data_IF_311239132530
#
_entry.id   IF_311239132530
#
_cell.length_a   1.000
_cell.length_b   1.000
_cell.length_c   1.000
_cell.angle_alpha   90.00
_cell.angle_beta   90.00
_cell.angle_gamma   90.00
#
_symmetry.space_group_name_H-M   'P 1'
#
loop_
_entity.id
_entity.type
_entity.pdbx_description
1 polymer ?
#
# COMPACT_ATOMS: atom_id res chain seq x y z
N UNK A 1 -16.20 20.75 14.46
CA UNK A 1 -15.05 19.55 15.61
C UNK A 1 -14.62 20.37 16.57
N UNK A 2 -14.89 19.92 17.71
CA UNK A 2 -14.55 19.92 19.12
C UNK A 2 -13.04 19.26 18.84
N UNK A 3 -11.74 20.12 19.35
CA UNK A 3 -10.22 19.88 19.13
C UNK A 3 -9.66 18.66 19.81
N UNK A 4 -9.75 17.94 19.80
CA UNK A 4 -9.42 16.31 20.54
C UNK A 4 -8.36 16.64 21.91
N UNK A 5 -8.18 17.27 22.68
CA UNK A 5 -7.07 17.21 23.48
C UNK A 5 -6.52 16.22 24.03
N UNK A 6 -5.46 16.67 24.34
CA UNK A 6 -4.67 14.99 25.11
C UNK A 6 -5.65 15.11 26.40
N UNK A 7 -5.76 15.47 27.32
CA UNK A 7 -6.38 14.90 28.44
C UNK A 7 -7.95 14.43 28.18
N UNK A 8 -8.69 14.89 26.50
CA UNK A 8 -9.85 14.14 26.42
C UNK A 8 -8.96 12.54 25.82
N UNK A 9 -8.30 12.21 25.49
CA UNK A 9 -7.55 11.39 24.90
C UNK A 9 -6.90 10.18 25.85
N UNK A 10 -6.45 11.02 27.14
CA UNK A 10 -5.92 10.12 28.07
C UNK A 10 -7.35 9.94 29.43
N UNK A 11 -8.41 10.31 29.09
CA UNK A 11 -9.87 10.22 29.59
C UNK A 11 -10.33 8.95 28.88
N UNK A 12 -10.72 9.10 27.98
CA UNK A 12 -11.15 8.04 27.35
C UNK A 12 -10.22 6.68 27.00
N UNK A 13 -9.04 6.70 26.83
CA UNK A 13 -8.22 5.75 27.24
C UNK A 13 -8.07 4.53 28.75
N UNK A 14 -8.35 5.82 29.62
CA UNK A 14 -8.17 4.98 31.18
C UNK A 14 -9.94 4.53 31.67
N UNK A 15 -10.39 5.22 31.22
CA UNK A 15 -11.96 5.24 31.52
C UNK A 15 -12.74 4.11 30.64
N UNK A 16 -13.24 4.63 29.56
CA UNK A 16 -14.94 4.20 28.49
C UNK A 16 -14.52 3.87 27.51
N UNK A 17 -13.49 4.57 26.58
CA UNK A 17 -13.72 4.42 25.29
C UNK A 17 -13.42 2.93 24.88
N UNK A 18 -13.32 2.11 23.76
CA UNK A 18 -12.78 1.59 23.00
C UNK A 18 -12.19 1.76 22.37
N UNK A 19 -12.75 2.89 21.60
CA UNK A 19 -12.32 3.04 19.95
C UNK A 19 -12.53 4.25 20.30
N UNK A 20 -11.33 5.30 19.09
CA UNK A 20 -11.96 6.65 18.67
C UNK A 20 -12.07 6.54 16.97
N UNK A 21 -13.27 7.06 16.82
CA UNK A 21 -13.69 7.15 15.18
C UNK A 21 -14.03 8.38 14.57
N UNK A 22 -12.92 9.01 13.72
CA UNK A 22 -13.48 10.01 12.91
C UNK A 22 -14.21 9.72 11.95
N UNK A 23 -15.06 10.59 10.80
CA UNK A 23 -15.71 10.18 9.92
C UNK A 23 -15.87 11.84 9.28
N UNK A 24 -15.12 11.93 8.11
CA UNK A 24 -15.07 13.18 7.38
C UNK A 24 -15.89 12.26 6.25
N UNK A 25 -16.51 13.33 5.52
CA UNK A 25 -17.40 13.41 4.59
C UNK A 25 -16.80 14.09 3.47
N UNK A 26 -16.43 13.83 2.47
CA UNK A 26 -15.65 14.48 0.86
C UNK A 26 -16.49 14.54 -0.05
N UNK A 27 -16.07 15.49 -0.57
CA UNK A 27 -16.24 16.34 -1.99
C UNK A 27 -15.51 15.78 -3.03
N UNK A 28 -15.74 15.20 -4.43
CA UNK A 28 -14.90 15.06 -5.06
C UNK A 28 -14.70 16.66 -5.97
N UNK A 29 -13.67 16.82 -6.38
CA UNK A 29 -12.76 17.88 -6.54
C UNK A 29 -13.30 18.71 -7.41
N UNK A 30 -14.00 17.95 -8.47
CA UNK A 30 -14.96 18.72 -9.75
C UNK A 30 -16.39 19.04 -9.21
N UNK A 31 -16.56 18.44 -8.09
CA UNK A 31 -18.03 19.05 -7.62
C UNK A 31 -18.55 17.88 -6.70
N UNK A 32 -19.96 18.13 -6.67
CA UNK A 32 -21.09 17.37 -6.18
C UNK A 32 -21.47 16.55 -7.01
N UNK A 33 -21.85 15.13 -7.26
CA UNK A 33 -21.62 14.23 -8.62
C UNK A 33 -21.20 14.22 -9.02
N UNK A 34 -19.63 14.79 -9.05
CA UNK A 34 -18.39 14.38 -10.34
C UNK A 34 -18.15 12.82 -10.63
N UNK A 35 -17.76 12.99 -11.42
CA UNK A 35 -17.11 11.09 -11.97
C UNK A 35 -15.79 11.34 -10.88
N UNK A 36 -15.43 9.89 -10.16
CA UNK A 36 -14.08 9.57 -9.85
C UNK A 36 -13.71 8.50 -10.23
N UNK A 37 -12.30 8.20 -10.14
CA UNK A 37 -11.58 7.11 -10.95
C UNK A 37 -10.85 6.26 -9.89
N UNK A 38 -11.52 5.51 -9.33
CA UNK A 38 -11.19 4.58 -8.20
C UNK A 38 -9.89 3.86 -8.56
N UNK A 39 -9.23 3.45 -7.85
CA UNK A 39 -7.83 2.78 -7.70
C UNK A 39 -8.52 1.44 -8.56
N UNK A 40 -7.21 0.91 -9.66
CA UNK A 40 -7.59 -0.76 -10.30
C UNK A 40 -7.11 -1.35 -9.52
N UNK A 41 -7.38 -2.48 -9.24
CA UNK A 41 -7.29 -3.58 -8.22
C UNK A 41 -6.62 -4.39 -9.18
N UNK A 42 -6.31 -6.15 -9.23
CA UNK A 42 -5.63 -7.31 -9.76
C UNK A 42 -7.18 -7.91 -10.43
N UNK A 43 -6.76 -8.13 -11.82
CA UNK A 43 -7.55 -8.35 -13.00
C UNK A 43 -8.35 -6.93 -13.69
N UNK A 44 -7.90 -5.99 -13.49
CA UNK A 44 -7.95 -4.32 -13.74
C UNK A 44 -9.67 -4.19 -13.56
N UNK A 45 -9.80 -4.36 -11.80
CA UNK A 45 -10.95 -3.97 -12.20
C UNK A 45 -11.31 -3.37 -10.43
N UNK A 46 -12.53 -2.37 -10.30
CA UNK A 46 -12.52 -1.48 -8.92
C UNK A 46 -13.21 -2.61 -7.66
N UNK A 47 -12.34 -2.53 -6.88
CA UNK A 47 -13.20 -3.04 -5.76
C UNK A 47 -14.61 -2.01 -5.22
N UNK A 48 -15.74 -2.98 -5.25
CA UNK A 48 -16.99 -2.57 -5.18
C UNK A 48 -17.27 -3.54 -3.95
N UNK A 49 -18.39 -3.39 -3.50
CA UNK A 49 -18.79 -3.95 -1.81
C UNK A 49 -20.15 -3.30 -1.35
N UNK A 50 -20.56 -4.08 -0.78
CA UNK A 50 -21.88 -3.52 -0.34
C UNK A 50 -21.51 -3.42 1.11
N UNK A 51 -22.30 -2.13 2.30
CA UNK A 51 -21.48 -2.02 2.89
C UNK A 51 -23.06 -1.67 4.08
N UNK A 52 -22.90 -2.16 5.21
CA UNK A 52 -24.22 -1.27 6.21
C UNK A 52 -24.42 -0.15 6.43
N UNK A 53 -24.73 0.70 6.17
CA UNK A 53 -25.01 2.17 6.67
C UNK A 53 -26.34 2.51 7.20
N UNK A 54 -26.69 2.80 8.18
CA UNK A 54 -27.58 3.38 8.78
C UNK A 54 -28.77 2.34 8.84
N UNK A 55 -28.56 0.67 8.85
CA UNK A 55 -28.99 -0.26 8.72
C UNK A 55 -29.83 -0.53 7.28
N UNK A 56 -29.38 0.23 6.13
CA UNK A 56 -29.44 -0.56 4.85
C UNK A 56 -27.91 -0.51 4.05
N UNK A 57 -28.05 -1.84 3.40
CA UNK A 57 -27.43 -2.23 2.44
C UNK A 57 -27.04 -1.30 1.46
N UNK A 58 -25.54 -0.62 1.17
CA UNK A 58 -25.41 0.29 0.18
C UNK A 58 -24.61 0.10 -0.09
N UNK A 59 -24.31 0.35 -2.01
CA UNK A 59 -23.37 -0.05 -3.01
C UNK A 59 -22.30 0.84 -2.18
N UNK A 60 -20.97 0.47 -2.81
CA UNK A 60 -19.70 1.58 -2.46
C UNK A 60 -18.69 1.24 -3.17
N UNK A 61 -17.63 1.76 -3.32
CA UNK A 61 -16.65 1.67 -4.15
C UNK A 61 -15.46 2.02 -3.40
N UNK A 62 -14.58 1.37 -3.34
CA UNK A 62 -12.97 1.28 -2.29
C UNK A 62 -12.20 2.23 -3.14
N UNK A 63 -11.86 3.69 -2.55
CA UNK A 63 -11.23 4.94 -3.14
C UNK A 63 -9.64 5.19 -2.91
N UNK A 64 -9.63 4.62 -1.40
CA UNK A 64 -8.27 4.48 -0.73
C UNK A 64 -8.19 3.46 0.22
N UNK A 65 -7.29 2.24 0.13
CA UNK A 65 -7.56 1.35 1.23
C UNK A 65 -6.81 1.45 2.25
N UNK A 66 -7.30 0.54 3.13
CA UNK A 66 -6.45 0.48 4.68
C UNK A 66 -5.11 0.37 4.62
N UNK A 67 -4.53 -0.41 3.36
CA UNK A 67 -3.20 -0.51 3.22
C UNK A 67 -2.75 0.63 2.72
N UNK A 68 -3.10 1.88 1.66
CA UNK A 68 -2.82 2.45 1.06
C UNK A 68 -2.44 3.49 2.04
N UNK A 69 -3.27 3.61 2.62
CA UNK A 69 -3.51 4.87 3.69
C UNK A 69 -2.78 4.17 4.96
N UNK A 70 -2.48 3.21 5.03
CA UNK A 70 -1.14 3.24 5.73
C UNK A 70 0.35 3.39 5.39
N UNK A 71 0.44 3.03 4.09
CA UNK A 71 1.26 3.36 3.79
C UNK A 71 1.40 5.20 3.59
N UNK A 72 0.69 6.10 3.26
CA UNK A 72 0.63 7.28 3.28
C UNK A 72 1.23 8.18 4.51
N UNK A 73 0.74 7.44 5.55
CA UNK A 73 0.85 7.94 6.88
C UNK A 73 2.15 7.51 7.18
N UNK A 74 2.80 6.75 6.60
CA UNK A 74 4.37 5.74 6.83
C UNK A 74 5.01 6.70 6.16
N UNK A 75 4.85 7.51 4.72
CA UNK A 75 5.62 8.32 4.14
C UNK A 75 5.47 9.79 5.23
N UNK A 76 4.57 9.67 5.38
CA UNK A 76 4.44 11.38 5.98
C UNK A 76 5.39 11.30 7.12
N UNK A 77 5.18 10.10 7.94
CA UNK A 77 6.33 10.03 8.80
C UNK A 77 7.80 9.71 8.48
N UNK A 78 8.09 9.46 7.23
CA UNK A 78 9.55 9.33 6.95
C UNK A 78 9.81 11.02 6.40
N UNK A 79 8.93 11.18 5.96
CA UNK A 79 9.27 13.27 5.42
C UNK A 79 9.15 13.71 6.65
N UNK A 80 8.88 13.66 7.78
CA UNK A 80 8.46 14.56 9.19
C UNK A 80 9.99 14.04 9.63
N UNK A 81 10.58 12.80 9.63
CA UNK A 81 12.05 12.37 10.15
C UNK A 81 13.02 13.63 8.74
N UNK A 82 12.70 13.32 7.62
CA UNK A 82 13.90 14.31 6.94
C UNK A 82 13.82 15.69 7.50
N UNK A 83 12.22 15.98 7.13
CA UNK A 83 12.18 17.21 7.88
C UNK A 83 13.46 17.89 9.38
N UNK A 84 13.02 16.64 10.28
CA UNK A 84 14.00 17.09 11.64
C UNK A 84 12.69 17.08 11.91
N UNK A 85 11.18 17.45 11.96
CA UNK A 85 10.22 18.09 12.89
C UNK A 85 9.83 16.64 13.76
N UNK A 86 10.18 15.11 13.51
CA UNK A 86 10.19 14.36 14.05
C UNK A 86 11.84 13.62 14.46
N UNK A 87 12.03 13.52 15.55
CA UNK A 87 13.52 13.19 15.78
C UNK A 87 13.56 11.90 16.45
N UNK A 88 12.67 11.73 17.12
CA UNK A 88 13.15 10.24 18.14
C UNK A 88 11.88 8.63 18.12
N UNK A 89 12.16 8.58 16.68
CA UNK A 89 11.54 7.37 16.43
C UNK A 89 12.20 6.22 15.42
N UNK A 90 12.09 4.72 16.11
CA UNK A 90 13.25 4.15 15.50
C UNK A 90 12.77 4.00 14.19
N UNK A 91 13.66 3.75 13.04
CA UNK A 91 13.33 3.37 11.59
C UNK A 91 14.85 2.69 11.35
N UNK A 92 14.62 1.28 11.25
CA UNK A 92 15.89 0.73 10.17
C UNK A 92 15.62 1.40 8.62
N UNK A 93 16.95 1.36 8.62
CA UNK A 93 17.49 1.14 6.61
C UNK A 93 18.43 0.58 6.28
N UNK A 94 18.13 0.08 5.03
CA UNK A 94 19.06 -0.56 4.22
C UNK A 94 19.71 0.23 3.05
N UNK A 95 21.21 0.80 3.01
CA UNK A 95 21.88 1.77 2.13
C UNK A 95 21.90 0.89 0.82
N UNK A 96 21.45 0.90 -0.58
CA UNK A 96 22.37 0.55 -1.41
C UNK A 96 23.12 1.47 -2.32
N UNK A 97 23.58 2.31 -1.76
CA UNK A 97 24.25 3.41 -2.46
C UNK A 97 25.70 2.57 -2.89
N UNK A 98 25.66 3.18 -4.25
CA UNK A 98 27.41 2.70 -4.58
C UNK A 98 27.31 1.37 -4.74
N UNK A 99 26.62 0.24 -4.77
CA UNK A 99 26.78 -1.17 -5.23
C UNK A 99 26.38 -1.21 -6.32
N UNK A 100 26.45 -0.54 -7.34
CA UNK A 100 26.09 -0.50 -8.92
C UNK A 100 24.83 -1.24 -9.46
N UNK A 101 23.87 -0.73 -9.16
CA UNK A 101 22.59 -1.12 -9.51
C UNK A 101 22.44 -0.51 -11.09
N UNK A 102 21.69 -0.37 -11.71
CA UNK A 102 21.02 -0.11 -12.92
C UNK A 102 20.40 1.05 -12.58
N UNK A 103 19.18 1.24 -12.21
CA UNK A 103 18.80 2.70 -11.24
C UNK A 103 19.51 2.75 -9.75
N UNK A 104 19.72 3.79 -9.44
CA UNK A 104 20.32 4.60 -8.26
C UNK A 104 18.76 4.28 -7.07
N UNK A 105 18.98 2.96 -6.14
CA UNK A 105 18.03 3.33 -5.22
C UNK A 105 18.33 3.94 -3.93
N UNK A 106 18.99 3.64 -3.66
CA UNK A 106 19.90 4.97 -2.33
C UNK A 106 19.35 4.43 -1.06
N UNK A 107 19.19 4.33 0.29
CA UNK A 107 18.42 4.36 1.12
C UNK A 107 17.03 4.15 1.42
N UNK A 108 16.45 2.57 1.34
CA UNK A 108 15.03 2.47 1.95
C UNK A 108 15.08 2.21 3.40
N UNK A 109 13.82 2.44 3.81
CA UNK A 109 13.63 2.67 5.83
C UNK A 109 12.68 1.60 5.78
N UNK A 110 11.97 1.45 7.11
CA UNK A 110 10.64 0.40 7.10
C UNK A 110 9.90 1.02 7.45
N UNK A 111 9.91 2.36 7.33
CA UNK A 111 8.49 2.85 6.72
C UNK A 111 8.00 2.95 5.00
N UNK A 112 9.24 3.17 4.50
CA UNK A 112 9.26 2.37 2.58
C UNK A 112 8.95 0.94 2.22
N UNK A 113 9.72 -0.05 3.27
CA UNK A 113 9.35 -1.31 3.01
C UNK A 113 8.47 -1.69 2.66
N UNK A 114 7.35 -2.39 1.65
CA UNK A 114 6.17 -3.06 1.73
C UNK A 114 5.44 -3.90 2.89
N UNK A 115 6.38 -4.58 3.57
CA UNK A 115 6.36 -5.52 5.07
C UNK A 115 6.95 -4.68 6.01
N UNK A 116 7.35 -3.49 5.69
CA UNK A 116 8.06 -3.09 6.97
C UNK A 116 9.35 -3.99 7.33
N UNK A 117 9.74 -3.86 8.81
CA UNK A 117 10.49 -4.62 8.92
C UNK A 117 10.87 -6.26 8.77
N UNK A 118 9.36 -6.83 8.66
CA UNK A 118 9.69 -8.15 8.33
C UNK A 118 10.26 -8.11 6.41
N UNK A 119 10.23 -6.69 5.92
CA UNK A 119 10.58 -6.81 4.19
C UNK A 119 11.72 -7.65 4.16
N UNK A 120 11.36 -8.54 3.24
CA UNK A 120 12.68 -8.63 2.45
C UNK A 120 13.99 -7.93 2.21
N UNK A 121 13.63 -6.72 1.83
CA UNK A 121 14.64 -5.91 1.66
C UNK A 121 15.18 -5.66 2.89
N UNK A 122 14.72 -5.60 4.35
CA UNK A 122 15.46 -5.40 5.53
C UNK A 122 15.96 -7.42 6.16
N UNK A 123 15.08 -8.12 5.92
CA UNK A 123 15.33 -9.50 6.38
C UNK A 123 16.30 -9.96 6.18
N UNK A 124 16.91 -9.82 4.49
CA UNK A 124 17.85 -10.78 3.95
C UNK A 124 18.86 -9.33 3.65
N UNK A 125 18.91 -8.28 4.49
CA UNK A 125 20.18 -7.45 4.76
C UNK A 125 21.25 -7.68 5.30
N UNK A 126 22.45 -7.14 5.42
CA UNK A 126 23.48 -6.89 6.42
C UNK A 126 24.05 -6.40 7.45
N UNK A 127 23.94 -6.76 8.65
CA UNK A 127 24.12 -5.57 9.82
C UNK A 127 25.77 -5.78 10.17
N UNK A 128 26.70 -5.14 10.46
CA UNK A 128 27.91 -5.45 10.34
C UNK A 128 28.47 -6.26 10.09
N UNK A 129 28.05 -6.74 8.36
CA UNK A 129 28.67 -7.90 7.95
C UNK A 129 27.98 -9.16 7.70
N UNK A 130 27.41 -9.12 9.04
CA UNK A 130 26.13 -10.44 9.61
C UNK A 130 25.03 -10.14 8.69
N UNK A 131 24.51 -11.53 8.05
CA UNK A 131 22.73 -11.60 7.54
C UNK A 131 22.19 -11.31 9.11
N UNK A 132 21.28 -9.69 8.67
CA UNK A 132 20.50 -9.20 9.94
C UNK A 132 20.01 -10.11 10.47
N UNK A 133 19.03 -11.32 10.32
CA UNK A 133 18.23 -11.76 11.01
C UNK A 133 19.06 -13.05 11.87
N UNK A 134 20.73 -12.85 11.71
CA UNK A 134 21.88 -13.78 12.47
C UNK A 134 22.27 -12.68 13.67
N UNK A 135 21.77 -11.24 13.21
CA UNK A 135 22.62 -10.11 14.37
C UNK A 135 21.64 -10.57 15.91
N UNK A 136 22.15 -10.09 16.72
CA UNK A 136 21.47 -10.24 17.81
C UNK A 136 20.63 -8.97 17.62
N UNK A 137 20.32 -7.95 16.77
CA UNK A 137 18.63 -7.20 16.74
C UNK A 137 17.77 -8.07 15.90
N UNK A 138 18.41 -9.00 14.95
CA UNK A 138 17.49 -9.70 14.07
C UNK A 138 17.05 -10.71 14.86
N UNK A 139 17.64 -11.16 15.66
CA UNK A 139 16.84 -12.95 16.84
C UNK A 139 16.56 -12.10 18.10
N UNK A 140 16.26 -10.86 18.18
CA UNK A 140 15.48 -9.99 18.95
C UNK A 140 14.34 -10.15 18.59
N UNK A 141 13.82 -9.68 17.40
CA UNK A 141 12.61 -9.78 16.42
C UNK A 141 11.95 -11.57 16.77
N UNK A 142 12.90 -12.47 16.63
CA UNK A 142 11.97 -13.65 17.03
C UNK A 142 11.20 -14.01 18.63
N UNK A 143 12.09 -13.07 19.35
CA UNK A 143 10.80 -13.02 20.66
C UNK A 143 10.34 -12.08 21.12
N UNK A 144 9.74 -11.54 19.43
CA UNK A 144 8.59 -10.90 19.67
C UNK A 144 7.31 -11.20 19.36
N UNK A 145 5.98 -10.60 20.15
CA UNK A 145 4.94 -11.74 20.72
C UNK A 145 3.29 -10.88 21.04
N UNK A 146 2.84 -11.17 20.86
CA UNK A 146 1.49 -10.33 21.74
C UNK A 146 1.45 -10.05 23.47
N UNK A 147 2.17 -10.77 23.61
CA UNK A 147 2.51 -10.53 25.06
C UNK A 147 4.08 -9.76 25.49
N UNK A 148 5.06 -9.64 24.12
CA UNK A 148 6.27 -9.20 24.65
C UNK A 148 6.30 -8.48 22.86
N UNK A 149 5.71 -7.04 23.31
CA UNK A 149 6.20 -6.15 22.08
C UNK A 149 7.46 -5.41 21.95
N UNK A 150 8.37 -6.04 23.03
CA UNK A 150 9.32 -5.30 23.38
C UNK A 150 10.42 -4.74 22.16
N UNK A 151 11.05 -6.13 21.53
CA UNK A 151 11.45 -6.21 20.39
C UNK A 151 11.06 -5.27 19.16
N UNK A 152 9.77 -5.09 18.95
CA UNK A 152 9.17 -4.68 17.69
C UNK A 152 8.91 -3.08 18.58
N UNK A 153 8.64 -2.78 19.41
CA UNK A 153 8.59 -1.46 19.94
C UNK A 153 10.08 -0.78 19.78
N UNK A 154 11.68 -1.35 20.36
CA UNK A 154 12.33 -0.98 19.86
C UNK A 154 13.17 -0.93 18.49
N UNK A 155 12.60 -1.82 17.61
CA UNK A 155 13.53 -1.25 16.11
C UNK A 155 12.12 -0.84 15.38
N UNK A 156 10.72 -1.12 15.39
CA UNK A 156 9.85 -0.75 14.39
C UNK A 156 8.99 -0.12 15.07
N UNK A 157 8.67 0.80 15.96
CA UNK A 157 7.12 1.15 17.06
C UNK A 157 6.45 1.21 15.94
N UNK A 158 6.54 1.98 14.72
CA UNK A 158 5.67 1.86 13.60
C UNK A 158 4.57 0.97 13.52
N UNK A 159 5.14 -0.47 13.46
CA UNK A 159 4.73 -2.09 12.90
C UNK A 159 3.59 -2.03 14.17
N UNK A 160 3.76 -1.87 15.19
CA UNK A 160 2.63 -1.69 16.01
C UNK A 160 1.52 -1.01 16.03
N UNK A 161 1.68 0.06 14.98
CA UNK A 161 0.58 1.14 14.85
C UNK A 161 0.33 0.84 13.33
N UNK A 162 0.44 0.39 12.41
CA UNK A 162 0.14 -0.15 11.24
C UNK A 162 0.36 -1.34 10.85
N UNK A 163 0.56 -2.51 11.61
CA UNK A 163 0.36 -3.89 12.01
C UNK A 163 1.39 -4.51 11.08
N UNK A 164 1.97 -6.06 11.52
CA UNK A 164 2.98 -6.94 10.83
C UNK A 164 2.44 -7.89 10.90
N UNK A 165 2.92 -9.10 10.52
CA UNK A 165 2.96 -10.41 10.44
C UNK A 165 4.65 -10.54 9.86
N UNK A 166 5.30 -11.41 10.48
CA UNK A 166 6.40 -12.21 10.20
C UNK A 166 6.07 -13.42 10.36
N UNK A 167 5.55 -13.90 9.07
CA UNK A 167 5.58 -15.65 8.37
C UNK A 167 6.59 -15.62 8.38
N UNK A 168 7.70 -15.22 8.00
CA UNK A 168 8.87 -15.43 7.56
C UNK A 168 10.24 -16.03 8.39
N UNK A 169 9.78 -15.43 9.46
CA UNK A 169 10.97 -16.03 10.90
C UNK A 169 10.93 -17.25 10.95
N UNK A 170 12.06 -17.87 12.10
CA UNK A 170 12.16 -19.26 12.38
C UNK A 170 11.08 -20.37 12.82
N UNK A 171 9.87 -19.58 13.16
CA UNK A 171 8.53 -20.31 13.50
C UNK A 171 7.46 -20.41 12.20
N UNK A 172 7.94 -20.18 10.74
CA UNK A 172 7.48 -21.22 10.07
C UNK A 172 5.70 -20.63 9.80
N UNK A 173 5.81 -19.35 9.68
CA UNK A 173 4.30 -18.79 9.44
C UNK A 173 3.38 -18.88 10.82
N UNK A 174 3.64 -19.09 12.16
CA UNK A 174 3.88 -18.80 13.25
C UNK A 174 4.61 -17.89 13.99
N UNK A 175 5.09 -17.47 13.36
CA UNK A 175 5.29 -15.96 14.00
C UNK A 175 4.78 -14.65 13.70
N UNK A 176 5.30 -13.62 15.10
CA UNK A 176 4.27 -12.45 15.57
C UNK A 176 3.60 -12.10 14.85
N UNK A 177 1.83 -11.75 14.91
CA UNK A 177 1.46 -11.21 14.06
C UNK A 177 0.55 -9.88 14.81
N UNK A 178 0.92 -8.99 14.71
CA UNK A 178 0.54 -7.86 15.16
C UNK A 178 -0.87 -7.12 14.29
N UNK A 179 -2.00 -6.84 14.88
CA UNK A 179 -3.14 -6.39 14.26
C UNK A 179 -3.06 -4.99 14.11
N UNK A 180 -3.31 -4.09 13.42
CA UNK A 180 -3.21 -2.61 13.02
C UNK A 180 -4.19 -1.81 14.59
N UNK A 181 -3.57 -1.09 15.13
CA UNK A 181 -3.73 -0.15 15.83
C UNK A 181 -4.85 0.87 15.39
N UNK A 182 -4.10 1.48 13.84
CA UNK A 182 -4.49 2.41 13.51
C UNK A 182 -5.52 1.50 11.61
N UNK A 183 -6.74 2.04 11.77
CA UNK A 183 -7.27 2.04 10.48
C UNK A 183 -7.75 2.96 9.94
N UNK A 184 -7.53 3.26 8.53
CA UNK A 184 -7.96 4.72 7.68
C UNK A 184 -8.48 4.27 6.46
N UNK A 185 -9.64 4.66 5.80
CA UNK A 185 -9.66 4.47 4.40
C UNK A 185 -11.05 4.90 3.75
N UNK A 186 -10.97 5.36 2.49
CA UNK A 186 -11.75 6.54 1.82
C UNK A 186 -12.67 5.58 0.93
N UNK A 187 -14.01 6.04 1.23
CA UNK A 187 -15.21 5.22 0.11
C UNK A 187 -15.74 5.83 -0.52
N UNK A 188 -16.21 5.42 -1.58
CA UNK A 188 -17.54 6.64 -2.28
C UNK A 188 -18.46 5.46 -2.08
N UNK A 189 -19.61 6.12 -1.37
CA UNK A 189 -20.88 5.93 -0.74
C UNK A 189 -22.02 5.98 -1.71
N UNK A 190 -22.86 5.06 -2.32
CA UNK A 190 -24.05 5.20 -2.90
C UNK A 190 -23.19 5.31 -4.54
N UNK A 191 -22.19 4.41 -4.84
CA UNK A 191 -21.68 4.18 -6.17
C UNK A 191 -22.58 3.82 -7.15
N UNK A 192 -22.71 4.64 -8.39
CA UNK A 192 -23.22 4.02 -9.64
C UNK A 192 -21.96 4.09 -10.52
N UNK A 193 -21.75 2.87 -11.06
CA UNK A 193 -20.96 2.80 -12.41
C UNK A 193 -21.29 3.48 -13.45
N UNK A 194 -20.72 4.38 -14.00
CA UNK A 194 -20.58 5.07 -15.20
C UNK A 194 -19.92 4.24 -16.47
N UNK A 195 -20.12 4.64 -17.64
CA UNK A 195 -19.66 4.24 -18.87
C UNK A 195 -18.13 5.12 -19.02
N UNK A 196 -17.13 4.33 -19.19
CA UNK A 196 -16.13 4.80 -19.87
C UNK A 196 -16.11 5.31 -21.25
N UNK A 197 -16.16 6.02 -22.09
CA UNK A 197 -15.96 6.71 -22.90
C UNK A 197 -13.85 6.90 -23.28
N UNK A 198 -13.78 6.34 -24.92
CA UNK A 198 -12.92 6.90 -24.99
C UNK A 198 -12.48 7.41 -26.42
N UNK A 199 -12.33 8.84 -26.59
CA UNK A 199 -12.69 9.59 -27.45
C UNK A 199 -11.46 10.20 -28.32
N UNK A 200 -10.10 9.22 -27.86
CA UNK A 200 -8.87 9.12 -28.86
C UNK A 200 -9.28 8.93 -30.22
N UNK A 201 -9.30 9.65 -31.13
CA UNK A 201 -9.00 9.34 -32.63
C UNK A 201 -7.79 9.87 -33.39
N UNK A 202 -7.67 8.16 -33.68
CA UNK A 202 -6.31 7.76 -33.91
C UNK A 202 -5.72 8.85 -35.09
N UNK A 203 -4.86 9.49 -35.33
CA UNK A 203 -4.53 10.57 -36.88
C UNK A 203 -4.68 9.14 -37.84
N UNK A 204 -4.01 8.11 -37.64
CA UNK A 204 -3.69 7.54 -39.02
C UNK A 204 -4.79 6.51 -39.40
N UNK A 205 -6.11 6.55 -38.67
CA UNK A 205 -7.30 5.94 -39.00
C UNK A 205 -7.53 4.00 -38.79
N UNK A 206 -5.75 3.62 -38.07
CA UNK A 206 -5.75 2.35 -37.79
C UNK A 206 -6.86 1.64 -37.68
N UNK A 207 -7.20 0.52 -38.45
CA UNK A 207 -8.43 -0.10 -38.14
C UNK A 207 -8.01 -1.10 -37.67
N UNK A 208 -9.14 -1.47 -36.25
CA UNK A 208 -9.03 -2.49 -35.30
C UNK A 208 -8.88 -3.99 -36.04
N UNK A 209 -9.50 -4.01 -37.54
CA UNK A 209 -9.72 -5.42 -38.39
C UNK A 209 -8.42 -5.45 -39.14
N UNK A 210 -7.72 -4.41 -39.02
CA UNK A 210 -5.88 -5.02 -39.49
C UNK A 210 -5.03 -5.84 -38.75
N UNK A 211 -5.49 -6.50 -38.22
CA UNK A 211 -4.39 -7.57 -37.54
C UNK A 211 -2.99 -7.36 -37.47
N UNK A 212 -2.00 -7.52 -36.76
CA UNK A 212 -0.93 -7.49 -37.09
C UNK A 212 -0.22 -9.15 -36.28
N UNK A 213 0.95 -9.72 -37.01
CA UNK A 213 1.68 -10.72 -35.93
C UNK A 213 2.93 -10.00 -35.32
N UNK A 214 3.10 -10.18 -34.36
CA UNK A 214 4.44 -9.99 -33.34
C UNK A 214 5.84 -11.11 -33.83
N UNK A 215 6.51 -10.58 -34.36
CA UNK A 215 7.61 -11.67 -34.83
C UNK A 215 8.72 -11.58 -33.47
N UNK A 216 9.42 -12.67 -33.28
CA UNK A 216 10.22 -12.82 -32.06
C UNK A 216 11.57 -11.95 -31.95
N UNK A 217 11.88 -10.85 -33.41
CA UNK A 217 12.69 -10.01 -33.19
C UNK A 217 12.10 -8.91 -33.15
N UNK A 218 10.96 -8.84 -32.44
CA UNK A 218 10.32 -7.61 -31.80
C UNK A 218 9.31 -6.54 -33.51
N UNK A 219 9.92 -7.16 -34.65
CA UNK A 219 8.91 -6.43 -35.56
C UNK A 219 7.82 -7.15 -35.99
N UNK A 220 6.77 -6.26 -36.51
CA UNK A 220 5.21 -5.74 -36.81
C UNK A 220 5.02 -6.67 -38.24
N UNK A 221 4.24 -7.56 -38.52
CA UNK A 221 3.70 -7.51 -39.82
C UNK A 221 2.36 -7.49 -40.19
N UNK A 222 1.61 -7.74 -41.24
CA UNK A 222 0.28 -7.29 -41.11
C UNK A 222 -0.36 -8.94 -41.48
N UNK A 223 -1.15 -8.93 -40.25
CA UNK A 223 -1.73 -10.32 -40.87
C UNK A 223 -2.99 -10.80 -42.00
N UNK A 224 -2.97 -11.86 -42.68
CA UNK A 224 -3.72 -12.54 -43.79
C UNK A 224 -4.94 -12.69 -42.93
N UNK A 225 -5.85 -12.18 -43.85
CA UNK A 225 -7.25 -12.84 -43.73
C UNK A 225 -7.60 -14.37 -42.74
N UNK A 226 -6.66 -15.23 -42.60
CA UNK A 226 -6.88 -16.33 -42.21
C UNK A 226 -5.63 -16.69 -41.45
N UNK A 227 -5.05 -15.73 -40.11
CA UNK A 227 -3.79 -15.57 -39.50
C UNK A 227 -4.50 -15.92 -38.10
N UNK A 228 -4.32 -17.07 -37.44
CA UNK A 228 -4.99 -17.83 -35.83
C UNK A 228 -3.99 -16.48 -35.27
N UNK A 229 -2.79 -15.93 -35.42
CA UNK A 229 -1.97 -15.14 -34.23
C UNK A 229 -2.14 -14.16 -34.41
N UNK A 230 -3.11 -13.46 -35.16
CA UNK A 230 -3.03 -11.62 -35.09
C UNK A 230 -3.90 -11.37 -33.93
N UNK A 231 -3.29 -10.28 -33.64
CA UNK A 231 -3.09 -9.73 -32.81
C UNK A 231 -3.68 -8.36 -32.97
N UNK A 232 -4.78 -7.33 -32.43
CA UNK A 232 -4.75 -6.21 -32.52
C UNK A 232 -3.95 -4.81 -32.61
N UNK A 233 -3.80 -4.09 -33.63
CA UNK A 233 -2.68 -2.99 -33.44
C UNK A 233 -2.50 -1.97 -32.24
N UNK A 234 -4.22 -2.02 -31.28
CA UNK A 234 -3.46 -1.56 -29.98
C UNK A 234 -3.01 -2.66 -29.13
N UNK A 235 -3.40 -3.76 -28.99
CA UNK A 235 -2.30 -4.48 -28.11
C UNK A 235 -1.37 -5.13 -28.45
N UNK A 236 -0.31 -4.10 -29.18
CA UNK A 236 1.39 -4.63 -29.27
C UNK A 236 2.08 -3.80 -29.37
#
# INVERSE_FOLDING_TARGET
MNALDLKTLSSAVTNSAAAFRSRTRLQPAGGEGDKVFPPTYAGAVYAKEDRQINGAKVPCVLLDSVQAQANRLEEALQRALDAGTLKSVPVLNVDFTGIGLLDEVGRVSSLEAPHRIADAILRDSLHDGQPFRKSELGKSLDQASLQNATPLYKLCPTALIFGLWDSTGPKGGLGAKFQRALVSEIIGVNAEIGVKTSSRIDPLGMRAAAKVIKKPDGSYELAGDKAKDGVSPSEV
#
